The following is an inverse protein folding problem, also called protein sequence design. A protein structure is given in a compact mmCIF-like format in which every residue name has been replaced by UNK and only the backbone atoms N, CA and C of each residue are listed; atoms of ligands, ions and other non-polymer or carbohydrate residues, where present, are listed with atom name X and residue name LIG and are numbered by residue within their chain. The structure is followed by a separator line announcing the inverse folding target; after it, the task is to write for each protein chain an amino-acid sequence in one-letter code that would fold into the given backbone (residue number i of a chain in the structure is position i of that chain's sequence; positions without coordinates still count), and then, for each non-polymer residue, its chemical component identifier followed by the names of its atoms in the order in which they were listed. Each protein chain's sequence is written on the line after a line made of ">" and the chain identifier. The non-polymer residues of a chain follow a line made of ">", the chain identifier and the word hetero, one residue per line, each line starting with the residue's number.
data_IF_560581539455
#
_entry.id   IF_560581539455
#
_cell.length_a   1.000
_cell.length_b   1.000
_cell.length_c   1.000
_cell.angle_alpha   90.00
_cell.angle_beta   90.00
_cell.angle_gamma   90.00
#
_symmetry.space_group_name_H-M   'P 1'
#
loop_
_entity.id
_entity.type
_entity.pdbx_description
1 polymer ?
#
# COMPACT_ATOMS: atom_id res chain seq x y z
N UNK A 1 2.21 5.53 -13.95
CA UNK A 1 3.47 5.30 -12.49
C UNK A 1 2.13 5.12 -11.50
N UNK A 2 2.70 3.89 -10.55
CA UNK A 2 1.69 3.01 -9.50
C UNK A 2 2.83 2.97 -8.64
N UNK A 3 3.80 3.69 -8.76
CA UNK A 3 4.97 3.86 -7.45
C UNK A 3 5.88 4.97 -7.46
N UNK A 4 6.08 5.40 -6.21
CA UNK A 4 7.47 6.51 -5.96
C UNK A 4 8.27 6.34 -4.98
N UNK A 5 9.60 6.26 -4.85
CA UNK A 5 10.74 6.07 -4.49
C UNK A 5 11.10 7.54 -4.01
N UNK A 6 10.99 7.65 -2.66
CA UNK A 6 12.21 8.29 -1.89
C UNK A 6 13.25 7.48 -1.12
N UNK A 7 14.56 7.84 -1.38
CA UNK A 7 15.41 7.59 -1.02
C UNK A 7 16.16 8.48 0.02
N UNK A 8 15.40 9.57 0.50
CA UNK A 8 16.31 10.85 0.88
C UNK A 8 14.79 11.40 1.54
N UNK A 9 15.31 12.51 2.82
CA UNK A 9 14.04 12.66 3.70
C UNK A 9 15.15 14.15 4.90
N UNK A 10 14.18 14.07 5.99
CA UNK A 10 14.60 15.02 6.96
C UNK A 10 14.65 14.59 8.32
N UNK A 11 15.50 13.29 8.83
CA UNK A 11 15.46 12.96 10.28
C UNK A 11 15.10 14.17 11.20
N UNK A 12 14.16 13.56 11.90
CA UNK A 12 14.22 14.06 13.11
C UNK A 12 12.75 14.65 13.02
N UNK A 13 12.28 15.27 11.74
CA UNK A 13 11.69 16.22 11.48
C UNK A 13 9.91 15.93 11.69
N UNK A 14 9.36 17.11 12.47
CA UNK A 14 7.91 16.88 12.33
C UNK A 14 6.82 17.14 11.61
N UNK A 15 6.03 16.15 10.88
CA UNK A 15 5.58 16.39 9.49
C UNK A 15 4.26 17.29 9.50
N UNK A 16 4.10 17.81 10.70
CA UNK A 16 2.68 18.33 10.79
C UNK A 16 3.78 19.69 10.28
N UNK A 17 5.06 20.37 10.40
CA UNK A 17 5.53 21.33 9.82
C UNK A 17 5.71 21.40 8.33
N UNK A 18 5.36 20.51 7.46
CA UNK A 18 5.08 19.97 6.20
C UNK A 18 3.66 19.43 6.03
N UNK A 19 2.96 20.67 6.24
CA UNK A 19 1.72 19.72 5.65
C UNK A 19 1.00 19.87 3.81
N UNK A 20 2.07 21.07 3.34
CA UNK A 20 1.82 20.63 2.00
C UNK A 20 2.53 19.47 1.50
N UNK A 21 3.62 18.56 1.93
CA UNK A 21 4.12 17.88 1.55
C UNK A 21 3.63 16.60 1.73
N UNK A 22 3.15 16.51 3.08
CA UNK A 22 2.18 15.10 3.02
C UNK A 22 0.96 15.22 2.74
N UNK A 23 0.05 16.14 2.36
CA UNK A 23 -0.85 16.54 1.87
C UNK A 23 -1.03 16.02 0.22
N UNK A 24 0.27 16.27 -0.46
CA UNK A 24 1.00 15.83 -2.23
C UNK A 24 0.87 13.81 -1.61
N UNK A 25 1.46 13.43 -1.24
CA UNK A 25 0.97 11.89 -1.07
C UNK A 25 -0.44 11.37 -0.87
N UNK A 26 -1.52 12.20 -0.42
CA UNK A 26 -2.74 11.88 -0.06
C UNK A 26 -3.22 12.06 -1.86
N UNK A 27 -2.70 13.36 -2.65
CA UNK A 27 -3.22 13.60 -3.82
C UNK A 27 -3.04 12.47 -4.90
N UNK A 28 -1.45 11.52 -4.42
CA UNK A 28 -1.12 10.82 -4.95
C UNK A 28 -1.65 9.39 -5.32
N UNK A 29 -2.13 9.19 -3.75
CA UNK A 29 -3.00 7.68 -3.77
C UNK A 29 -4.44 8.25 -4.34
N UNK A 30 -4.51 9.19 -4.04
CA UNK A 30 -5.96 8.77 -5.55
C UNK A 30 -5.87 8.93 -6.51
N UNK A 31 -4.80 8.90 -7.20
CA UNK A 31 -4.41 8.77 -8.67
C UNK A 31 -3.92 7.24 -8.54
N UNK A 32 -3.62 6.50 -7.15
CA UNK A 32 -3.26 5.17 -7.50
C UNK A 32 -1.80 5.15 -7.54
N UNK A 33 -1.30 5.92 -6.90
CA UNK A 33 0.11 5.88 -6.59
C UNK A 33 0.51 5.90 -5.45
N UNK A 34 1.16 4.42 -5.00
CA UNK A 34 2.29 4.23 -3.64
C UNK A 34 3.35 5.27 -3.51
N UNK A 35 3.70 5.13 -2.09
CA UNK A 35 5.39 6.21 -1.83
C UNK A 35 5.69 5.49 -1.26
N UNK A 36 7.21 4.71 -1.71
CA UNK A 36 7.45 4.45 -0.46
C UNK A 36 8.97 5.43 -0.25
N UNK A 37 8.66 5.38 1.16
CA UNK A 37 9.40 6.69 1.72
C UNK A 37 10.90 5.64 2.44
N UNK A 38 12.02 5.89 2.65
CA UNK A 38 13.22 5.14 3.26
C UNK A 38 13.02 6.26 4.84
N UNK A 39 13.07 5.42 5.73
CA UNK A 39 13.63 6.14 7.31
C UNK A 39 14.84 6.22 7.20
N UNK A 40 15.13 7.26 8.39
CA UNK A 40 16.18 7.79 8.84
C UNK A 40 17.17 6.22 8.74
N UNK A 41 18.24 6.55 8.82
CA UNK A 41 19.60 5.17 8.66
C UNK A 41 19.97 5.43 10.40
N UNK A 42 19.67 6.27 10.97
CA UNK A 42 19.82 6.26 12.24
C UNK A 42 18.94 5.44 13.33
N UNK A 43 19.68 4.88 14.47
CA UNK A 43 18.43 3.92 15.25
C UNK A 43 17.68 4.89 16.11
N UNK A 44 16.72 4.95 15.51
CA UNK A 44 15.86 6.23 16.34
C UNK A 44 14.38 5.55 16.02
N UNK A 45 13.63 5.83 17.27
CA UNK A 45 11.96 6.07 17.03
C UNK A 45 11.34 7.09 16.49
N UNK A 46 10.91 6.79 15.64
CA UNK A 46 10.53 8.05 14.36
C UNK A 46 9.00 8.34 14.77
N UNK A 47 8.20 6.97 15.81
CA UNK A 47 7.48 8.05 16.55
C UNK A 47 6.97 9.04 17.89
N UNK A 48 8.42 9.23 18.02
CA UNK A 48 8.74 9.80 19.04
C UNK A 48 9.48 11.08 18.39
N UNK A 49 10.66 10.61 17.39
CA UNK A 49 11.51 11.81 16.88
C UNK A 49 11.07 12.37 15.70
N UNK A 50 10.41 12.13 14.93
CA UNK A 50 9.68 12.44 13.18
C UNK A 50 10.80 12.06 12.83
N UNK A 51 10.11 12.38 11.26
CA UNK A 51 11.28 11.78 10.04
C UNK A 51 10.23 12.30 8.95
N UNK A 52 10.75 12.44 8.16
CA UNK A 52 9.92 13.25 6.29
C UNK A 52 10.96 12.42 5.36
N UNK A 53 9.86 11.94 4.53
CA UNK A 53 8.68 12.25 4.47
C UNK A 53 7.73 10.58 5.57
N UNK A 54 8.55 9.52 5.71
CA UNK A 54 7.98 8.45 6.13
C UNK A 54 6.76 8.68 7.79
N UNK A 55 6.96 9.97 8.28
CA UNK A 55 6.00 10.13 9.31
C UNK A 55 4.95 11.14 8.77
N UNK A 56 4.99 11.17 7.27
CA UNK A 56 3.71 12.11 6.82
C UNK A 56 2.46 10.61 7.10
N UNK A 57 1.35 11.35 7.94
CA UNK A 57 0.14 10.44 8.20
C UNK A 57 -0.70 10.08 7.19
N UNK A 58 -0.02 9.85 5.42
CA UNK A 58 -0.95 9.54 4.63
C UNK A 58 -0.97 7.64 4.48
N UNK A 59 -2.64 7.24 3.80
CA UNK A 59 -2.24 5.72 3.70
C UNK A 59 -1.52 5.45 2.78
N UNK A 60 -1.08 6.47 1.75
CA UNK A 60 -0.31 6.10 0.76
C UNK A 60 1.22 6.23 0.89
N UNK A 61 1.45 6.52 2.06
CA UNK A 61 2.93 6.95 2.27
C UNK A 61 3.56 5.18 2.75
N UNK A 62 4.11 4.02 2.03
CA UNK A 62 4.66 3.34 2.87
C UNK A 62 6.02 3.51 3.20
N UNK A 63 6.23 3.74 4.37
CA UNK A 63 7.59 3.74 5.23
C UNK A 63 7.83 2.62 5.52
N UNK A 64 9.62 2.42 5.10
CA UNK A 64 10.20 1.49 4.72
C UNK A 64 11.70 1.58 5.73
N UNK A 65 11.33 0.51 6.41
CA UNK A 65 13.01 0.15 7.57
C UNK A 65 13.96 -0.53 6.87
N UNK A 66 15.10 -0.98 7.14
CA UNK A 66 15.95 -2.42 6.60
C UNK A 66 16.23 -2.89 7.63
N UNK A 67 16.25 -4.46 7.12
CA UNK A 67 16.80 -5.68 7.71
C UNK A 67 18.19 -6.33 6.84
N UNK A 68 18.67 -6.59 7.90
CA UNK A 68 20.06 -7.65 7.38
C UNK A 68 19.34 -9.22 6.85
N UNK A 69 19.92 -9.90 6.95
CA UNK A 69 20.01 -11.55 6.24
C UNK A 69 19.59 -12.15 7.25
N UNK A 70 19.50 -11.91 8.39
CA UNK A 70 18.75 -12.67 9.27
C UNK A 70 17.67 -12.02 10.01
N UNK A 71 16.89 -11.37 9.41
CA UNK A 71 15.96 -10.50 9.90
C UNK A 71 15.86 -9.57 11.27
N UNK A 72 17.09 -9.55 11.27
CA UNK A 72 17.12 -7.96 12.50
C UNK A 72 16.95 -6.86 11.46
N UNK A 73 16.43 -5.90 12.32
CA UNK A 73 16.24 -4.54 11.68
C UNK A 73 17.50 -3.83 12.44
N UNK A 74 17.69 -2.49 11.38
CA UNK A 74 18.70 -1.71 11.83
C UNK A 74 17.84 -0.19 11.00
N UNK A 75 18.12 1.16 11.51
CA UNK A 75 18.41 2.81 11.50
C UNK A 75 16.89 2.77 12.20
N UNK A 76 15.95 3.26 11.42
CA UNK A 76 15.11 3.84 12.15
C UNK A 76 13.76 3.15 11.81
N UNK A 77 12.71 2.89 13.21
CA UNK A 77 11.56 2.07 13.25
C UNK A 77 10.59 2.91 14.18
N UNK A 78 9.32 2.47 14.02
CA UNK A 78 7.88 3.20 14.47
C UNK A 78 7.31 2.08 14.46
N UNK A 79 6.16 2.02 15.61
CA UNK A 79 5.40 0.59 16.08
C UNK A 79 3.73 1.35 14.85
N UNK A 80 3.85 3.12 14.72
CA UNK A 80 2.80 3.34 14.74
C UNK A 80 2.91 4.08 12.85
N UNK A 81 4.18 4.57 12.76
CA UNK A 81 4.45 5.09 11.75
C UNK A 81 4.75 4.45 10.69
N UNK A 82 5.88 3.49 10.93
CA UNK A 82 6.44 2.75 9.72
C UNK A 82 6.33 1.08 9.62
N UNK A 83 5.74 0.97 8.05
CA UNK A 83 4.55 -0.06 7.78
C UNK A 83 5.61 -1.31 8.39
N UNK A 84 6.88 -1.25 7.52
CA UNK A 84 7.58 -2.86 8.06
C UNK A 84 8.79 -2.59 7.64
N UNK A 85 9.93 -3.53 7.38
CA UNK A 85 11.34 -3.75 7.09
C UNK A 85 11.53 -4.51 5.90
N UNK A 86 12.39 -3.65 4.93
CA UNK A 86 12.78 -4.49 4.03
C UNK A 86 14.16 -4.75 3.63
N UNK A 87 14.76 -5.62 2.71
CA UNK A 87 16.27 -6.10 2.77
C UNK A 87 16.72 -4.25 2.39
N UNK A 88 17.88 -4.04 3.13
CA UNK A 88 18.44 -2.86 3.11
C UNK A 88 20.25 -3.31 3.72
N UNK A 89 20.74 -4.44 4.03
CA UNK A 89 22.32 -4.62 4.77
C UNK A 89 22.36 -5.32 3.92
N UNK A 90 24.04 -4.61 3.53
CA UNK A 90 24.93 -5.41 2.67
C UNK A 90 24.43 -5.67 1.13
N UNK A 91 23.44 -5.02 0.75
CA UNK A 91 22.71 -5.07 -0.72
C UNK A 91 23.75 -4.90 -2.02
N UNK A 92 23.98 -6.03 -2.41
CA UNK A 92 24.77 -5.67 -4.60
C UNK A 92 23.95 -4.61 -4.68
N UNK A 93 24.41 -3.53 -5.53
CA UNK A 93 24.04 -2.72 -6.27
C UNK A 93 24.96 -2.25 -7.72
N UNK A 94 24.68 -1.78 -8.70
CA UNK A 94 25.99 -0.84 -9.40
C UNK A 94 26.39 -0.22 -8.89
N UNK A 95 27.71 0.19 -9.57
CA UNK A 95 28.79 1.15 -8.76
C UNK A 95 29.40 2.03 -10.51
N UNK A 96 30.43 2.87 -9.70
CA UNK A 96 30.85 3.39 -11.06
C UNK A 96 31.99 2.54 -11.92
N UNK A 97 32.48 3.05 -13.07
CA UNK A 97 33.17 1.62 -14.07
C UNK A 97 32.81 0.50 -13.96
N UNK A 98 31.24 0.37 -14.15
CA UNK A 98 30.95 -0.61 -14.98
C UNK A 98 31.31 -2.03 -13.87
N UNK A 99 31.05 -1.94 -12.89
CA UNK A 99 30.83 -2.79 -11.78
C UNK A 99 29.93 -2.79 -10.50
N UNK A 100 30.10 -3.30 -9.53
CA UNK A 100 29.11 -3.81 -8.51
C UNK A 100 30.01 -3.48 -6.93
N UNK A 101 28.92 -3.48 -6.28
CA UNK A 101 29.69 -2.69 -4.66
C UNK A 101 27.97 -3.87 -3.93
N UNK A 102 28.69 -3.64 -2.34
CA UNK A 102 28.07 -3.94 -1.36
C UNK A 102 27.48 -2.96 -0.50
N UNK A 103 26.05 -2.42 -0.31
CA UNK A 103 25.99 -0.78 0.58
C UNK A 103 24.77 -1.34 1.16
N UNK A 104 24.64 -0.24 2.38
CA UNK A 104 23.92 -0.40 3.17
C UNK A 104 23.11 0.61 3.65
N UNK A 105 21.21 0.57 3.54
CA UNK A 105 20.77 1.94 3.97
C UNK A 105 19.65 1.46 3.73
N UNK A 106 18.38 2.60 4.60
CA UNK A 106 17.32 2.13 4.40
C UNK A 106 16.77 2.97 2.84
N UNK A 107 17.60 3.42 2.04
CA UNK A 107 17.80 4.20 0.67
C UNK A 107 17.81 2.87 -0.35
N UNK A 108 18.21 1.90 0.14
CA UNK A 108 18.27 0.50 -0.54
C UNK A 108 17.07 -0.42 -0.11
N UNK A 109 16.43 -0.49 0.74
CA UNK A 109 14.95 -1.24 0.98
C UNK A 109 13.89 -0.58 0.71
N UNK A 110 13.63 1.18 0.88
CA UNK A 110 13.13 1.62 -0.47
C UNK A 110 12.27 1.64 -1.70
N UNK A 111 13.80 1.44 -2.06
CA UNK A 111 13.20 1.00 -4.11
C UNK A 111 13.23 -0.34 -4.15
N UNK A 112 13.67 -1.63 -3.41
CA UNK A 112 13.11 -2.63 -3.59
C UNK A 112 11.69 -3.14 -3.21
N UNK A 113 10.95 -2.66 -2.38
CA UNK A 113 9.47 -2.11 -1.57
C UNK A 113 8.90 -1.59 -3.03
N UNK A 114 9.24 -0.56 -3.31
CA UNK A 114 8.28 0.50 -4.84
C UNK A 114 8.32 -0.56 -5.99
N UNK A 115 9.73 -1.66 -5.97
CA UNK A 115 9.83 -2.93 -7.05
C UNK A 115 9.18 -3.81 -6.88
N UNK A 116 8.58 -4.37 -5.68
CA UNK A 116 7.69 -5.15 -5.49
C UNK A 116 6.47 -4.77 -5.51
N UNK A 117 5.53 -3.50 -5.59
CA UNK A 117 4.63 -2.62 -6.11
C UNK A 117 4.45 -2.71 -7.59
N UNK A 118 5.37 -2.42 -7.97
CA UNK A 118 5.24 -2.42 -9.18
C UNK A 118 5.51 -4.21 -10.22
N UNK A 119 6.08 -5.01 -9.32
CA UNK A 119 5.88 -6.59 -9.82
C UNK A 119 4.37 -6.48 -9.36
N UNK A 120 3.83 -6.48 -8.26
CA UNK A 120 2.27 -6.65 -7.96
C UNK A 120 1.08 -6.02 -9.15
N UNK A 121 1.65 -5.03 -9.61
CA UNK A 121 1.16 -4.41 -11.01
C UNK A 121 1.05 -5.20 -11.81
N UNK A 122 2.35 -5.78 -12.40
CA UNK A 122 2.44 -6.97 -13.37
C UNK A 122 1.85 -8.01 -13.72
N UNK A 123 0.91 -8.47 -12.70
CA UNK A 123 0.16 -9.56 -12.42
C UNK A 123 -0.86 -10.33 -13.73
N UNK A 124 -0.57 -11.22 -14.47
CA UNK A 124 -1.27 -11.60 -15.55
C UNK A 124 -3.30 -11.75 -15.23
N UNK A 125 -3.39 -10.44 -14.81
CA UNK A 125 -5.11 -10.98 -14.05
C UNK A 125 -6.13 -9.67 -14.88
N UNK A 126 -6.38 -9.65 -15.91
CA UNK A 126 -7.33 -8.74 -16.44
C UNK A 126 -7.86 -7.77 -15.89
N UNK A 127 -8.75 -8.27 -14.51
CA UNK A 127 -9.90 -7.90 -14.20
C UNK A 127 -9.37 -6.44 -13.25
N UNK A 128 -7.69 -6.81 -12.58
CA UNK A 128 -6.67 -6.02 -11.82
C UNK A 128 -6.76 -4.72 -12.73
N UNK A 129 -6.11 -5.28 -13.92
CA UNK A 129 -5.62 -4.55 -15.14
C UNK A 129 -6.52 -3.13 -15.50
N UNK A 130 -7.47 -3.60 -15.25
CA UNK A 130 -9.06 -2.63 -15.60
C UNK A 130 -9.36 -1.96 -14.41
N UNK A 131 -9.37 -2.42 -13.25
CA UNK A 131 -9.41 -1.54 -11.90
C UNK A 131 -8.33 -0.54 -12.00
N UNK A 132 -7.09 -1.13 -11.87
CA UNK A 132 -5.83 -0.41 -12.50
C UNK A 132 -6.40 0.98 -13.27
N UNK A 133 -7.31 0.86 -14.14
CA UNK A 133 -7.04 2.24 -15.21
C UNK A 133 -8.82 2.70 -14.45
N UNK A 134 -9.58 2.03 -14.33
CA UNK A 134 -11.04 2.41 -13.92
C UNK A 134 -11.20 3.16 -12.32
N UNK A 135 -10.49 2.74 -11.74
CA UNK A 135 -10.51 3.25 -10.27
C UNK A 135 -9.00 2.89 -9.69
N UNK A 136 -8.09 3.73 -10.03
CA UNK A 136 -6.86 3.54 -9.56
C UNK A 136 -6.13 3.42 -8.19
N UNK A 137 -7.46 4.16 -7.37
CA UNK A 137 -6.97 4.63 -6.09
C UNK A 137 -7.45 3.26 -5.69
N UNK A 138 -8.54 2.57 -5.93
CA UNK A 138 -8.96 1.03 -5.31
C UNK A 138 -8.00 0.35 -5.51
N UNK A 139 -7.34 0.02 -6.67
CA UNK A 139 -6.12 -1.04 -7.15
C UNK A 139 -5.04 -0.34 -6.00
N UNK A 140 -4.57 0.68 -5.64
CA UNK A 140 -3.73 1.00 -4.38
C UNK A 140 -3.86 0.66 -3.31
N UNK A 141 -5.50 0.69 -2.82
CA UNK A 141 -5.83 0.08 -1.54
C UNK A 141 -5.70 -1.33 -1.48
N UNK A 142 -5.47 -2.40 -2.69
CA UNK A 142 -5.53 -3.39 -2.71
C UNK A 142 -4.24 -4.01 -3.10
N UNK A 143 -3.33 -3.45 -3.26
CA UNK A 143 -1.74 -3.46 -3.35
C UNK A 143 -1.72 -3.16 -2.04
N UNK A 144 -1.77 -2.01 -1.55
CA UNK A 144 -1.07 -1.43 0.06
C UNK A 144 -1.53 -2.71 1.26
N UNK A 145 -3.13 -3.29 0.89
CA UNK A 145 -3.06 -4.05 1.79
C UNK A 145 -3.03 -5.26 2.10
N UNK A 146 -2.48 -6.14 0.34
CA UNK A 146 -1.63 -7.30 0.60
C UNK A 146 -0.56 -7.14 0.88
N UNK A 147 0.53 -5.71 0.52
CA UNK A 147 1.70 -5.44 1.19
C UNK A 147 1.80 -5.45 2.52
N UNK A 148 0.48 -5.02 3.26
CA UNK A 148 0.71 -5.29 4.76
C UNK A 148 0.73 -6.19 5.43
N UNK A 149 -0.48 -7.17 4.73
CA UNK A 149 -1.11 -8.26 5.09
C UNK A 149 0.24 -9.40 5.01
N UNK A 150 0.64 -9.08 3.54
CA UNK A 150 1.64 -10.21 3.17
C UNK A 150 3.07 -10.32 3.65
N UNK A 151 3.65 -9.56 4.63
CA UNK A 151 4.39 -9.25 5.39
C UNK A 151 4.73 -10.69 6.37
N UNK A 152 6.28 -11.04 6.18
CA UNK A 152 6.58 -12.20 7.41
C UNK A 152 7.02 -11.44 8.84
N UNK A 153 5.84 -12.23 9.37
CA UNK A 153 6.35 -11.61 11.07
C UNK A 153 7.65 -12.29 11.49
N UNK A 154 8.01 -11.38 12.12
CA UNK A 154 9.76 -11.71 12.90
C UNK A 154 9.71 -11.37 14.38
N UNK A 155 10.37 -11.89 15.06
CA UNK A 155 10.43 -11.19 16.56
C UNK A 155 10.84 -10.37 16.47
N UNK A 156 12.13 -9.84 16.06
CA UNK A 156 12.99 -8.54 16.33
C UNK A 156 11.89 -6.93 15.87
N UNK A 157 11.18 -7.57 14.69
CA UNK A 157 10.67 -6.48 13.97
C UNK A 157 9.02 -5.91 15.43
N UNK A 158 8.88 -7.25 15.68
CA UNK A 158 7.18 -7.18 16.50
C UNK A 158 7.48 -6.04 17.72
N UNK A 159 6.27 -4.57 17.71
CA UNK A 159 6.57 -3.84 18.20
C UNK A 159 7.19 -2.44 17.98
N UNK A 160 8.12 -2.98 16.73
CA UNK A 160 8.56 -1.34 16.17
C UNK A 160 8.44 -1.19 15.41
N UNK A 161 7.55 -2.12 14.09
CA UNK A 161 6.35 -1.90 13.15
C UNK A 161 5.24 -1.83 13.14
N UNK A 162 4.87 -0.99 12.32
CA UNK A 162 2.75 -1.37 12.58
C UNK A 162 2.79 -3.15 11.85
N UNK A 163 3.82 -3.83 10.80
CA UNK A 163 3.16 -5.32 10.63
C UNK A 163 3.98 -6.23 11.72
N UNK A 164 4.95 -5.93 12.13
CA UNK A 164 5.86 -6.09 12.88
C UNK A 164 6.10 -7.29 12.22
N UNK A 165 6.77 -7.18 10.63
CA UNK A 165 7.15 -8.19 9.87
C UNK A 165 8.38 -7.42 8.78
N UNK A 166 8.66 -8.68 8.04
CA UNK A 166 9.12 -8.09 7.03
C UNK A 166 9.14 -7.91 5.73
N UNK A 167 8.57 -7.23 4.73
CA UNK A 167 8.39 -7.60 3.21
C UNK A 167 8.68 -9.12 2.77
N UNK A 168 7.40 -9.46 1.86
CA UNK A 168 7.50 -10.78 1.12
C UNK A 168 6.64 -10.93 -0.12
N UNK A 169 7.20 -10.31 -1.18
CA UNK A 169 6.94 -9.79 -2.48
C UNK A 169 5.93 -10.96 -3.19
N UNK A 170 6.32 -12.60 -2.44
CA UNK A 170 5.75 -13.71 -2.79
C UNK A 170 4.22 -13.30 -2.29
N UNK A 171 4.04 -13.98 -0.83
CA UNK A 171 2.93 -13.74 -0.15
C UNK A 171 1.73 -12.38 -0.63
N UNK A 172 2.74 -11.24 -0.76
CA UNK A 172 2.05 -9.96 -0.77
C UNK A 172 1.15 -10.10 -2.70
N UNK A 173 2.23 -10.90 -3.63
CA UNK A 173 1.32 -11.42 -4.54
C UNK A 173 0.08 -12.68 -4.83
N UNK A 174 1.21 -12.81 -3.80
CA UNK A 174 -0.51 -14.37 -3.41
C UNK A 174 -1.81 -13.59 -3.02
N UNK A 175 -1.42 -12.62 -1.86
CA UNK A 175 -2.98 -12.20 -1.40
C UNK A 175 -3.61 -11.53 -2.48
N UNK A 176 -2.98 -10.05 -3.03
CA UNK A 176 -3.43 -9.48 -4.25
C UNK A 176 -4.61 -10.83 -5.29
N UNK A 177 -3.50 -11.34 -5.72
CA UNK A 177 -4.09 -12.52 -6.76
C UNK A 177 -5.72 -13.21 -5.84
N UNK A 178 -5.07 -13.63 -5.02
CA UNK A 178 -6.83 -13.92 -4.51
C UNK A 178 -7.66 -12.92 -4.33
N UNK A 179 -7.16 -12.03 -4.04
CA UNK A 179 -8.29 -10.73 -3.44
C UNK A 179 -8.96 -10.03 -4.98
N UNK A 180 -8.16 -10.08 -6.16
CA UNK A 180 -8.55 -9.40 -7.29
C UNK A 180 -9.09 -10.42 -8.26
N UNK A 181 -7.95 -11.83 -8.84
CA UNK A 181 -8.17 -12.41 -9.98
C UNK A 181 -9.20 -13.45 -9.28
N UNK A 182 -10.47 -13.49 -9.44
CA UNK A 182 -11.31 -14.78 -9.52
C UNK A 182 -11.88 -14.75 -8.25
N UNK A 183 -12.16 -13.42 -7.77
CA UNK A 183 -13.18 -13.05 -7.00
C UNK A 183 -13.91 -12.28 -7.54
N UNK A 184 -15.56 -11.52 -7.09
CA UNK A 184 -16.41 -10.89 -7.66
C UNK A 184 -15.91 -9.68 -7.09
N UNK A 185 -15.51 -8.94 -7.31
CA UNK A 185 -14.76 -7.28 -7.24
C UNK A 185 -16.51 -6.60 -6.89
N UNK A 186 -16.15 -5.85 -6.22
CA UNK A 186 -17.96 -5.02 -5.68
C UNK A 186 -17.94 -4.05 -7.01
N UNK A 187 -19.42 -4.21 -7.92
CA UNK A 187 -19.24 -2.90 -8.52
C UNK A 187 -18.94 -1.71 -8.60
N UNK A 188 -18.48 -0.79 -9.29
CA UNK A 188 -18.08 0.27 -9.37
C UNK A 188 -18.91 1.62 -9.56
N UNK A 189 -18.94 2.55 -8.85
CA UNK A 189 -19.19 3.97 -9.87
C UNK A 189 -21.17 3.72 -9.60
N UNK A 190 -21.47 3.32 -8.25
CA UNK A 190 -22.65 2.64 -7.85
C UNK A 190 -23.41 4.23 -7.91
N UNK A 191 -24.44 4.25 -8.32
CA UNK A 191 -25.59 5.65 -8.46
C UNK A 191 -27.23 5.29 -8.32
N UNK A 192 -27.18 6.05 -7.17
CA UNK A 192 -28.83 6.01 -6.91
C UNK A 192 -29.26 7.25 -7.76
N UNK A 193 -30.48 6.80 -8.71
CA UNK A 193 -31.23 7.84 -9.11
C UNK A 193 -32.77 7.95 -9.14
N UNK A 194 -33.44 8.41 -9.92
CA UNK A 194 -34.79 8.29 -9.79
C UNK A 194 -35.97 7.91 -8.44
N UNK A 195 -35.81 8.50 -7.39
CA UNK A 195 -36.06 7.86 -6.32
C UNK A 195 -37.39 8.47 -6.05
N UNK A 196 -38.51 7.54 -5.93
CA UNK A 196 -39.74 7.49 -5.58
C UNK A 196 -40.36 6.89 -4.34
N UNK A 197 -41.40 6.77 -4.01
CA UNK A 197 -41.99 5.78 -2.54
C UNK A 197 -41.79 4.79 -2.80
N UNK A 198 -41.63 4.47 -3.88
CA UNK A 198 -41.50 2.89 -4.48
C UNK A 198 -40.72 2.28 -5.26
N UNK A 199 -39.76 2.85 -5.82
CA UNK A 199 -38.66 2.51 -6.62
C UNK A 199 -37.37 3.24 -7.05
N UNK A 200 -36.53 3.15 -6.88
CA UNK A 200 -35.01 3.89 -7.10
C UNK A 200 -34.41 3.01 -8.57
N UNK A 201 -33.96 3.75 -8.97
CA UNK A 201 -32.95 3.29 -10.34
C UNK A 201 -31.29 3.28 -9.60
N UNK A 202 -31.29 2.03 -9.60
CA UNK A 202 -29.14 1.79 -9.13
C UNK A 202 -28.85 1.53 -10.23
N UNK A 203 -27.84 2.16 -10.48
CA UNK A 203 -26.99 2.03 -11.52
C UNK A 203 -25.32 1.67 -11.17
N UNK A 204 -24.68 1.19 -11.94
CA UNK A 204 -22.74 0.96 -11.53
C UNK A 204 -22.43 0.26 -12.82
N UNK A 205 -21.27 0.27 -12.69
CA UNK A 205 -20.43 -0.29 -13.51
C UNK A 205 -19.99 -1.79 -13.33
N UNK A 206 -20.50 -2.64 -13.99
CA UNK A 206 -19.77 -4.06 -13.89
C UNK A 206 -18.62 -4.27 -14.40
N UNK A 207 -17.85 -5.49 -13.56
CA UNK A 207 -16.98 -6.33 -14.10
C UNK A 207 -17.29 -7.34 -14.99
N UNK A 208 -16.18 -6.78 -16.01
CA UNK A 208 -16.57 -7.91 -17.38
C UNK A 208 -16.61 -9.25 -17.23
N UNK A 209 -16.46 -10.20 -15.69
CA UNK A 209 -16.72 -11.29 -15.72
C UNK A 209 -17.82 -11.83 -14.91
N UNK A 210 -18.52 -10.65 -14.52
CA UNK A 210 -19.59 -11.30 -13.42
C UNK A 210 -20.86 -11.77 -14.34
N UNK A 211 -21.08 -12.95 -13.55
CA UNK A 211 -22.57 -13.35 -14.17
C UNK A 211 -23.90 -12.62 -13.75
N UNK A 212 -23.93 -12.18 -12.92
CA UNK A 212 -25.18 -11.51 -12.13
C UNK A 212 -24.40 -10.73 -10.72
N UNK A 213 -25.31 -9.79 -10.17
CA UNK A 213 -24.93 -8.92 -8.69
C UNK A 213 -26.75 -9.18 -8.34
N UNK A 214 -26.38 -8.97 -6.87
CA UNK A 214 -27.19 -9.29 -5.86
C UNK A 214 -27.25 -7.69 -5.06
N UNK A 215 -28.35 -7.08 -5.16
CA UNK A 215 -29.02 -6.10 -4.39
C UNK A 215 -29.44 -5.89 -3.37
N UNK A 216 -28.83 -5.97 -2.05
CA UNK A 216 -29.52 -5.89 -0.46
C UNK A 216 -30.16 -4.44 -0.46
N UNK A 217 -31.53 -4.43 -0.35
CA UNK A 217 -32.21 -2.75 0.42
C UNK A 217 -33.14 -3.25 1.55
N UNK A 218 -33.61 -2.01 2.00
CA UNK A 218 -34.60 -2.61 3.23
C UNK A 218 -35.12 -0.60 3.58
N UNK A 219 -36.18 -1.30 3.72
CA UNK A 219 -37.17 0.35 3.86
C UNK A 219 -36.61 0.75 5.12
N UNK A 220 -36.65 2.67 5.16
CA UNK A 220 -36.37 3.13 6.19
C UNK A 220 -36.68 2.80 7.38
N UNK A 221 -36.09 2.01 8.26
CA UNK A 221 -36.21 2.09 9.88
C UNK A 221 -36.64 0.57 9.87
N UNK A 222 -36.86 -0.48 8.66
CA UNK A 222 -36.91 -1.50 8.97
C UNK A 222 -36.09 -2.39 8.98
N UNK A 223 -35.72 -3.61 9.97
CA UNK A 223 -34.86 -4.28 9.86
C UNK A 223 -34.75 -5.72 8.80
N UNK A 224 -35.75 -5.51 8.04
CA UNK A 224 -35.89 -6.48 7.42
C UNK A 224 -35.23 -6.30 5.81
N UNK A 225 -34.15 -6.83 5.33
CA UNK A 225 -33.85 -6.80 4.48
C UNK A 225 -34.45 -7.52 3.45
N UNK A 226 -34.83 -6.82 1.74
CA UNK A 226 -35.34 -7.97 0.91
C UNK A 226 -33.61 -7.70 -0.55
N UNK A 227 -33.86 -8.54 -1.09
CA UNK A 227 -32.87 -9.38 -1.94
C UNK A 227 -33.46 -9.07 -3.65
N UNK A 228 -33.23 -8.66 -4.54
CA UNK A 228 -33.01 -8.79 -6.27
C UNK A 228 -31.42 -8.77 -6.59
N UNK A 229 -31.46 -9.86 -7.55
CA UNK A 229 -30.57 -11.05 -8.37
C UNK A 229 -30.94 -10.85 -9.62
#
# INVERSE_FOLDING_TARGET
>A
VVATNASWGIDGANPNNFPIWCAFYDTLGTHGILNCGATTNSNLNVDVSGDMPTACASQYMVGVGRSDRNDNFQGGYGATTINFAAPGVNVTTTANGNSYTSTTGTSFASPLTAGVIALMYSIPCPDFAQLSITNPKLAADFVFDALMNGTDPRPAMQGNFITGGRLNAKNSLDLLINDVCGSCLPPQNIAISNIANNSAVVAFDSFIDADSYTVHFQEQGSNNWLTLT
#
